data_IF_348878058086
#
_entry.id   IF_348878058086
#
_cell.length_a   1.000
_cell.length_b   1.000
_cell.length_c   1.000
_cell.angle_alpha   90.00
_cell.angle_beta   90.00
_cell.angle_gamma   90.00
#
_symmetry.space_group_name_H-M   'P 1'
#
loop_
_entity.id
_entity.type
_entity.pdbx_description
1 polymer ?
#
# COMPACT_ATOMS: atom_id res chain seq x y z
N UNK A 1 4.84 -11.44 4.42
CA UNK A 1 5.60 -9.83 4.56
C UNK A 1 5.03 -9.40 5.64
N UNK A 2 5.91 -8.49 6.44
CA UNK A 2 5.17 -8.41 8.01
C UNK A 2 4.78 -7.02 7.24
N UNK A 3 4.07 -6.62 8.73
CA UNK A 3 3.59 -4.64 8.22
C UNK A 3 3.74 -4.27 10.12
N UNK A 4 4.13 -3.17 9.79
CA UNK A 4 4.83 -2.00 10.98
C UNK A 4 3.92 -2.37 12.20
N UNK A 5 4.06 -1.93 13.37
CA UNK A 5 3.40 -1.67 14.49
C UNK A 5 2.37 -0.79 14.27
N UNK A 6 0.98 -0.76 14.54
CA UNK A 6 0.21 0.21 14.39
C UNK A 6 -0.01 0.59 12.68
N UNK A 7 -0.23 0.22 11.89
CA UNK A 7 -0.01 0.45 10.25
C UNK A 7 1.48 1.64 10.29
N UNK A 8 2.43 1.70 11.10
CA UNK A 8 3.29 2.27 10.57
C UNK A 8 4.39 1.80 9.83
N UNK A 9 4.93 2.66 8.91
CA UNK A 9 6.28 2.52 8.53
C UNK A 9 7.26 1.79 9.37
N UNK A 10 7.36 1.60 10.54
CA UNK A 10 8.00 1.22 11.40
C UNK A 10 9.70 0.19 11.28
N UNK A 11 10.11 0.50 12.30
CA UNK A 11 10.98 -0.11 12.11
C UNK A 11 11.59 -1.71 12.78
N UNK A 12 10.26 -2.40 13.23
CA UNK A 12 10.47 -3.23 13.78
C UNK A 12 8.92 -4.52 13.28
N UNK A 13 9.09 -4.64 12.37
CA UNK A 13 8.20 -6.08 11.72
C UNK A 13 7.38 -6.00 12.58
N UNK A 14 5.89 -6.04 12.38
CA UNK A 14 4.88 -6.37 13.42
C UNK A 14 4.30 -8.15 12.55
N UNK A 15 5.09 -9.05 13.17
CA UNK A 15 5.06 -10.64 12.47
C UNK A 15 3.49 -10.79 12.97
N UNK A 16 2.52 -10.53 13.76
CA UNK A 16 1.62 -10.66 13.64
C UNK A 16 0.72 -10.34 12.51
N UNK A 17 1.02 -9.23 11.97
CA UNK A 17 0.14 -9.03 10.39
C UNK A 17 1.12 -9.38 9.08
N UNK A 18 0.72 -10.23 8.57
CA UNK A 18 0.88 -10.71 7.49
C UNK A 18 -0.19 -10.05 6.18
N UNK A 19 0.46 -9.73 4.50
CA UNK A 19 -0.41 -9.73 3.70
C UNK A 19 0.04 -10.03 2.61
N UNK A 20 -0.44 -10.44 1.72
CA UNK A 20 -0.25 -11.42 0.19
C UNK A 20 -0.84 -10.39 -0.82
N UNK A 21 0.11 -9.17 -1.89
CA UNK A 21 -0.33 -9.15 -2.75
C UNK A 21 -0.49 -9.99 -3.84
N UNK A 22 -1.37 -10.27 -4.71
CA UNK A 22 -1.69 -10.77 -6.03
C UNK A 22 -2.03 -10.32 -6.85
N UNK A 23 -1.97 -10.83 -8.47
CA UNK A 23 -2.29 -10.29 -9.74
C UNK A 23 -2.84 -11.30 -10.50
N UNK A 24 -4.40 -11.27 -10.96
CA UNK A 24 -4.98 -12.00 -11.45
C UNK A 24 -5.29 -11.71 -12.92
N UNK A 25 -5.86 -12.68 -13.79
CA UNK A 25 -6.04 -12.57 -15.41
C UNK A 25 -7.57 -12.32 -15.71
N UNK A 26 -8.43 -13.02 -14.36
CA UNK A 26 -9.61 -13.06 -14.30
C UNK A 26 -9.99 -13.64 -12.96
N UNK A 27 -11.50 -13.35 -12.33
CA UNK A 27 -11.91 -13.48 -11.09
C UNK A 27 -11.66 -14.97 -10.49
N UNK A 28 -12.37 -16.35 -11.57
CA UNK A 28 -12.25 -17.43 -11.29
C UNK A 28 -10.62 -17.93 -11.10
N UNK A 29 -9.29 -17.42 -11.44
CA UNK A 29 -8.38 -17.67 -10.83
C UNK A 29 -8.05 -17.56 -9.20
N UNK A 30 -8.18 -16.16 -9.28
CA UNK A 30 -8.37 -15.67 -8.10
C UNK A 30 -9.20 -16.77 -6.73
N UNK A 31 -10.74 -16.84 -7.23
CA UNK A 31 -11.02 -17.58 -6.19
C UNK A 31 -10.72 -19.38 -5.92
N UNK A 32 -9.85 -19.95 -7.13
CA UNK A 32 -9.52 -21.07 -7.10
C UNK A 32 -7.99 -20.87 -6.26
N UNK A 33 -7.37 -19.81 -6.04
CA UNK A 33 -6.79 -19.75 -5.27
C UNK A 33 -6.62 -19.56 -3.79
N UNK A 34 -7.94 -19.09 -3.56
CA UNK A 34 -8.45 -18.72 -2.19
C UNK A 34 -8.80 -19.87 -1.87
N UNK A 35 -9.67 -20.86 -2.40
CA UNK A 35 -9.82 -22.10 -1.68
C UNK A 35 -8.64 -23.61 -1.83
N UNK A 36 -7.74 -23.25 -2.91
CA UNK A 36 -7.04 -24.36 -2.84
C UNK A 36 -5.64 -24.11 -2.51
N UNK A 37 -4.94 -22.89 -2.59
CA UNK A 37 -3.58 -22.48 -2.15
C UNK A 37 -3.05 -22.60 -0.56
N UNK A 38 -2.07 -23.19 -0.24
CA UNK A 38 -1.64 -23.46 1.41
C UNK A 38 -1.01 -21.93 1.57
N UNK A 39 -0.97 -20.98 1.21
CA UNK A 39 -1.15 -20.07 2.13
C UNK A 39 -2.33 -19.57 2.61
N UNK A 40 -3.19 -18.98 1.62
CA UNK A 40 -4.65 -18.79 2.00
C UNK A 40 -5.73 -20.18 3.38
N UNK A 41 -4.56 -21.43 3.06
CA UNK A 41 -5.40 -22.18 3.98
C UNK A 41 -4.37 -21.99 5.76
N UNK A 42 -2.96 -21.44 5.48
CA UNK A 42 -2.27 -21.28 6.93
C UNK A 42 -2.90 -20.09 7.05
N UNK A 43 -2.91 -18.83 6.41
CA UNK A 43 -3.69 -17.71 7.17
C UNK A 43 -4.78 -17.93 8.15
N UNK A 44 -5.88 -18.85 7.42
CA UNK A 44 -7.24 -19.38 7.42
C UNK A 44 -6.88 -19.95 8.89
N UNK A 45 -5.86 -20.96 9.39
CA UNK A 45 -5.24 -21.59 10.83
C UNK A 45 -5.09 -20.92 11.37
N UNK A 46 -4.25 -19.84 11.27
CA UNK A 46 -2.90 -18.72 12.61
C UNK A 46 -4.07 -17.70 12.03
N UNK A 47 -4.79 -16.99 11.73
CA UNK A 47 -5.36 -15.59 11.03
C UNK A 47 -6.59 -15.53 12.28
N UNK A 48 -6.38 -14.65 12.75
CA UNK A 48 -7.72 -14.58 13.73
C UNK A 48 -8.80 -13.73 13.29
N UNK A 49 -7.99 -12.36 12.34
CA UNK A 49 -8.96 -11.83 11.18
C UNK A 49 -8.01 -11.17 10.11
N UNK A 50 -9.15 -11.49 9.07
CA UNK A 50 -8.99 -11.33 7.44
C UNK A 50 -9.50 -10.29 7.02
N UNK A 51 -8.85 -9.50 6.04
CA UNK A 51 -9.35 -8.48 5.28
C UNK A 51 -9.03 -8.48 4.14
N UNK A 52 -10.03 -9.18 2.79
CA UNK A 52 -9.33 -9.07 1.71
C UNK A 52 -9.77 -8.43 0.58
N UNK A 53 -9.34 -7.74 -0.49
CA UNK A 53 -9.99 -6.21 -1.13
C UNK A 53 -9.20 -6.50 -2.67
N UNK A 54 -10.27 -6.54 -3.31
CA UNK A 54 -10.19 -6.70 -4.68
C UNK A 54 -10.24 -5.46 -5.13
N UNK A 55 -9.05 -5.11 -6.15
CA UNK A 55 -8.92 -4.00 -6.90
C UNK A 55 -8.64 -3.77 -8.36
N UNK A 56 -8.76 -3.05 -8.98
CA UNK A 56 -8.85 -2.90 -10.48
C UNK A 56 -7.80 -1.83 -10.75
N UNK A 57 -6.63 -1.62 -11.00
CA UNK A 57 -5.93 -0.52 -11.33
C UNK A 57 -6.44 0.57 -12.53
N UNK A 58 -6.01 1.69 -11.70
CA UNK A 58 -6.78 3.47 -12.36
C UNK A 58 -5.49 3.43 -13.28
N UNK A 59 -4.12 3.25 -12.68
CA UNK A 59 -3.55 3.78 -12.67
C UNK A 59 -1.60 3.36 -12.53
N UNK A 60 -0.78 3.40 -12.99
CA UNK A 60 0.14 2.48 -12.21
C UNK A 60 1.47 3.41 -13.11
N UNK A 61 2.40 4.05 -12.17
CA UNK A 61 4.06 4.93 -12.61
C UNK A 61 5.42 3.83 -11.75
N UNK A 62 6.24 3.83 -12.48
CA UNK A 62 7.51 3.03 -11.69
C UNK A 62 7.51 1.66 -11.83
N UNK A 63 8.40 0.85 -10.94
CA UNK A 63 8.84 -0.31 -11.27
C UNK A 63 8.29 -1.15 -9.62
N UNK A 64 8.01 -2.31 -9.95
CA UNK A 64 8.36 -3.29 -9.02
C UNK A 64 8.96 -4.47 -9.39
N UNK A 65 10.38 -4.92 -8.89
CA UNK A 65 11.66 -5.68 -9.28
C UNK A 65 11.56 -5.61 -10.69
N UNK A 66 12.07 -4.13 -11.35
CA UNK A 66 12.59 -4.23 -12.88
C UNK A 66 11.27 -4.05 -13.78
N UNK A 67 9.98 -4.97 -13.15
CA UNK A 67 8.80 -5.25 -13.66
C UNK A 67 7.41 -4.05 -13.62
N UNK A 68 6.87 -3.49 -14.56
CA UNK A 68 5.26 -2.89 -14.28
C UNK A 68 4.09 -4.40 -13.99
N UNK A 69 3.82 -3.87 -12.71
CA UNK A 69 2.93 -5.06 -12.12
C UNK A 69 1.75 -5.08 -12.19
N UNK A 70 1.55 -3.80 -13.27
CA UNK A 70 -0.34 -3.91 -12.78
C UNK A 70 -0.54 -3.13 -14.47
N UNK A 71 -1.18 -4.22 -15.41
CA UNK A 71 -2.22 -3.24 -16.68
C UNK A 71 -3.15 -2.20 -16.10
N UNK A 72 -2.93 -1.59 -17.06
CA UNK A 72 -4.27 -0.34 -16.44
C UNK A 72 -5.21 -0.39 -17.38
N UNK A 73 -6.65 0.11 -17.15
CA UNK A 73 -7.69 -0.30 -18.17
C UNK A 73 -8.12 1.39 -17.88
N UNK A 74 -8.93 1.83 -19.15
CA UNK A 74 -9.44 3.20 -18.70
C UNK A 74 -11.19 2.85 -18.25
N UNK A 75 -11.00 3.10 -17.04
CA UNK A 75 -12.36 2.90 -16.00
C UNK A 75 -13.17 4.30 -15.69
N UNK A 76 -14.06 4.57 -16.17
CA UNK A 76 -15.19 5.37 -15.63
C UNK A 76 -15.55 5.37 -13.69
N UNK A 77 -14.26 5.32 -13.62
CA UNK A 77 -14.83 5.73 -11.98
C UNK A 77 -15.16 6.68 -11.48
N UNK A 78 -16.16 6.88 -10.71
CA UNK A 78 -16.89 7.91 -10.11
C UNK A 78 -16.08 8.36 -9.03
N UNK A 79 -15.84 9.81 -9.49
CA UNK A 79 -14.69 10.88 -8.57
C UNK A 79 -14.77 10.92 -6.82
N UNK A 80 -16.23 10.40 -6.77
CA UNK A 80 -16.65 10.36 -5.13
C UNK A 80 -16.38 9.10 -4.19
N UNK A 81 -15.85 7.97 -5.51
CA UNK A 81 -15.75 6.45 -4.76
C UNK A 81 -14.17 6.83 -4.03
N UNK A 82 -14.61 5.71 -3.09
CA UNK A 82 -13.48 5.31 -2.25
C UNK A 82 -11.99 4.47 -2.94
N UNK A 83 -10.97 5.02 -3.34
CA UNK A 83 -10.05 4.57 -3.69
C UNK A 83 -8.76 4.06 -2.86
N UNK A 84 -7.96 3.14 -3.56
CA UNK A 84 -6.94 2.03 -2.48
C UNK A 84 -5.71 2.74 -2.85
N UNK A 85 -4.39 2.77 -2.92
CA UNK A 85 -3.02 3.50 -3.11
C UNK A 85 -2.22 2.40 -2.67
N UNK A 86 -1.12 1.75 -3.55
CA UNK A 86 0.33 1.25 -3.04
C UNK A 86 1.34 2.55 -3.46
N UNK A 87 1.77 2.71 -2.68
CA UNK A 87 3.26 3.07 -3.00
C UNK A 87 4.28 2.44 -2.57
N UNK A 88 5.70 1.77 -2.93
CA UNK A 88 6.61 1.14 -2.82
C UNK A 88 7.91 1.96 -3.37
N UNK A 89 9.06 1.62 -2.20
CA UNK A 89 10.11 2.16 -2.18
C UNK A 89 11.13 1.37 -2.05
N UNK A 90 11.90 0.64 -3.43
CA UNK A 90 13.50 0.26 -2.70
C UNK A 90 14.83 1.42 -2.37
N UNK A 91 14.90 1.34 -1.52
CA UNK A 91 15.57 1.92 -0.68
C UNK A 91 17.08 2.21 -0.56
N UNK A 92 18.06 3.20 -1.16
CA UNK A 92 19.55 2.67 -1.55
C UNK A 92 19.81 2.40 0.38
N UNK A 93 20.88 1.42 0.50
CA UNK A 93 21.52 0.97 1.56
C UNK A 93 21.90 2.38 2.04
N UNK A 94 22.76 2.91 1.75
CA UNK A 94 23.30 4.00 3.05
C UNK A 94 22.03 5.41 2.71
N UNK A 95 20.77 4.89 2.28
CA UNK A 95 20.05 6.02 2.96
C UNK A 95 19.03 5.53 4.00
N UNK A 96 18.91 4.11 4.01
CA UNK A 96 17.99 4.00 5.23
C UNK A 96 17.60 4.70 6.15
N UNK A 97 18.64 5.21 6.36
CA UNK A 97 18.59 5.68 8.10
C UNK A 97 17.78 7.22 7.64
N UNK A 98 18.56 7.71 6.53
CA UNK A 98 17.91 9.56 6.43
C UNK A 98 16.19 9.53 6.26
N UNK A 99 15.88 8.45 5.31
CA UNK A 99 14.40 7.94 4.96
C UNK A 99 13.86 7.71 6.02
N UNK A 100 13.99 7.04 6.91
CA UNK A 100 13.18 6.55 8.12
C UNK A 100 13.12 7.74 9.23
N UNK A 101 13.94 8.57 9.17
CA UNK A 101 13.79 10.08 10.02
C UNK A 101 12.13 10.90 9.70
N UNK A 102 12.54 11.23 7.82
CA UNK A 102 11.44 11.75 7.65
C UNK A 102 10.61 10.86 7.13
N UNK A 103 10.19 9.93 7.18
CA UNK A 103 9.25 8.90 6.71
C UNK A 103 8.08 9.12 7.37
N UNK A 104 8.15 9.02 9.23
CA UNK A 104 7.89 9.05 10.16
C UNK A 104 6.26 10.35 10.46
N UNK A 105 7.23 11.43 9.40
CA UNK A 105 6.43 12.50 9.45
C UNK A 105 5.28 12.62 8.75
N UNK A 106 5.52 11.93 7.59
CA UNK A 106 4.97 11.74 6.65
C UNK A 106 3.61 10.86 6.95
N UNK A 107 4.06 9.78 7.77
CA UNK A 107 3.05 8.57 7.91
C UNK A 107 2.37 9.62 8.70
N UNK A 108 2.12 9.92 9.72
CA UNK A 108 1.83 10.57 10.58
C UNK A 108 0.84 11.83 10.22
N UNK A 109 1.20 13.08 8.96
CA UNK A 109 0.30 13.67 8.19
C UNK A 109 -0.38 13.23 7.65
N UNK A 110 -0.47 11.71 7.10
CA UNK A 110 -0.93 10.53 6.11
C UNK A 110 -2.57 10.86 7.02
N UNK A 111 -2.38 10.17 8.54
CA UNK A 111 -3.97 9.94 9.56
C UNK A 111 -4.28 10.64 9.24
N UNK A 112 -3.93 11.95 9.72
CA UNK A 112 -4.76 13.28 10.31
C UNK A 112 -5.48 14.10 8.73
N UNK A 113 -4.80 13.68 7.81
CA UNK A 113 -5.18 13.98 6.38
C UNK A 113 -7.10 13.79 6.04
N UNK A 114 -7.42 14.73 5.87
CA UNK A 114 -9.16 15.01 5.26
C UNK A 114 -9.24 13.21 4.22
N UNK A 115 -10.27 12.36 4.81
CA UNK A 115 -10.73 11.45 3.80
C UNK A 115 -9.83 10.48 3.89
N UNK A 116 -8.53 10.62 4.60
CA UNK A 116 -7.75 8.74 4.98
C UNK A 116 -8.84 8.34 5.94
N UNK A 117 -8.42 6.84 5.36
CA UNK A 117 -9.71 5.62 5.59
C UNK A 117 -8.81 4.74 6.89
N UNK A 118 -7.87 4.34 5.79
CA UNK A 118 -6.19 3.27 6.49
C UNK A 118 -5.21 3.36 5.59
N UNK A 119 -4.72 2.85 6.18
CA UNK A 119 -2.99 2.25 5.51
C UNK A 119 -2.12 0.89 6.49
N UNK A 120 -2.00 0.55 5.68
CA UNK A 120 -0.74 -0.71 6.71
C UNK A 120 0.33 -0.78 5.22
N UNK A 121 1.58 -0.42 6.16
CA UNK A 121 2.85 -0.72 5.90
C UNK A 121 3.61 -2.40 5.69
N UNK A 122 3.79 -2.46 4.14
CA UNK A 122 4.32 -3.85 3.62
C UNK A 122 5.80 -3.73 3.91
N UNK A 123 6.28 -4.74 4.27
CA UNK A 123 7.85 -5.24 4.13
C UNK A 123 7.76 -6.34 3.18
N UNK A 124 8.41 -6.04 1.71
CA UNK A 124 8.94 -7.25 1.21
C UNK A 124 10.25 -8.15 2.06
N UNK A 125 11.32 -6.63 1.98
CA UNK A 125 12.29 -6.90 2.69
C UNK A 125 12.39 -5.53 4.01
N UNK A 126 12.78 -6.37 5.46
CA UNK A 126 12.17 -4.69 6.20
C UNK A 126 12.94 -3.61 6.24
N UNK A 127 14.17 -4.01 6.14
CA UNK A 127 15.16 -2.63 5.79
C UNK A 127 15.03 -1.66 4.59
N UNK A 128 14.73 -2.37 2.84
CA UNK A 128 15.16 -1.98 1.95
C UNK A 128 13.71 -1.97 0.95
N UNK A 129 12.90 -2.77 1.12
CA UNK A 129 12.31 -2.72 -0.15
C UNK A 129 10.81 -2.65 1.21
N UNK A 130 10.05 -1.67 1.14
CA UNK A 130 8.73 -1.03 1.63
C UNK A 130 7.64 -0.29 1.17
N UNK A 131 6.78 -0.47 1.12
CA UNK A 131 5.45 -0.31 0.30
C UNK A 131 4.84 0.24 1.37
N UNK A 132 3.31 1.10 1.46
CA UNK A 132 2.55 1.63 1.93
C UNK A 132 1.32 1.36 0.78
N UNK A 133 0.65 0.37 1.21
CA UNK A 133 -1.00 0.31 1.23
C UNK A 133 -1.76 0.94 2.05
N UNK A 134 -3.15 2.25 1.29
CA UNK A 134 -3.47 3.28 1.88
C UNK A 134 -5.10 3.13 0.80
N UNK A 135 -6.14 3.60 1.97
CA UNK A 135 -7.33 3.75 1.37
C UNK A 135 -7.75 5.24 1.73
N UNK A 136 -8.99 5.92 0.67
CA UNK A 136 -9.40 6.84 0.65
C UNK A 136 -10.54 7.03 0.30
N UNK A 137 -11.54 8.18 1.21
CA UNK A 137 -13.02 8.37 0.46
C UNK A 137 -12.87 8.76 -0.40
N UNK A 138 -12.29 9.47 -1.50
CA UNK A 138 -11.99 9.83 -3.08
C UNK A 138 -10.83 10.01 -3.58
N UNK A 139 -10.31 10.45 -4.71
CA UNK A 139 -9.16 10.94 -5.64
C UNK A 139 -8.82 12.56 -4.96
N UNK A 140 -9.47 13.03 -4.89
CA UNK A 140 -9.31 14.29 -4.53
C UNK A 140 -8.39 14.35 -3.36
N UNK A 141 -9.32 13.86 -1.74
CA UNK A 141 -8.81 13.84 -0.37
C UNK A 141 -7.29 13.25 -0.88
N UNK A 142 -6.66 12.20 -1.80
CA UNK A 142 -5.68 11.55 -1.46
C UNK A 142 -4.90 12.47 -2.17
N UNK A 143 -5.31 13.27 -3.47
CA UNK A 143 -3.92 14.07 -3.98
C UNK A 143 -3.99 15.44 -3.18
N UNK A 144 -5.36 15.75 -2.32
CA UNK A 144 -4.80 16.56 -1.85
C UNK A 144 -3.80 16.72 -0.84
N UNK A 145 -4.11 15.01 -0.12
CA UNK A 145 -2.43 15.19 1.01
C UNK A 145 -1.31 14.85 0.12
N UNK A 146 -1.28 14.07 -1.37
CA UNK A 146 -0.36 13.98 -2.16
C UNK A 146 0.50 15.32 -2.26
N UNK A 147 -0.16 15.96 -2.44
CA UNK A 147 0.47 17.45 -3.35
C UNK A 147 0.31 18.67 -2.63
N UNK A 148 -0.50 18.85 -1.70
CA UNK A 148 -0.92 20.31 -0.89
C UNK A 148 -0.47 19.79 0.83
N UNK A 149 -0.64 18.83 1.52
CA UNK A 149 0.21 18.27 2.66
C UNK A 149 1.86 18.82 2.34
N UNK A 150 2.42 19.54 3.34
CA UNK A 150 3.76 20.49 3.48
C UNK A 150 4.79 18.76 3.93
N UNK A 151 4.23 18.43 4.66
CA UNK A 151 5.11 17.19 5.34
C UNK A 151 5.47 16.55 4.04
N UNK A 152 4.59 16.25 3.41
CA UNK A 152 4.72 14.76 2.15
C UNK A 152 5.52 15.38 1.02
N UNK A 153 5.21 16.73 0.81
CA UNK A 153 5.56 17.34 -0.45
C UNK A 153 7.03 17.55 -0.44
N UNK A 154 7.43 17.83 0.64
CA UNK A 154 8.58 18.22 1.26
C UNK A 154 9.87 16.45 1.15
N UNK A 155 9.18 15.20 1.35
CA UNK A 155 9.71 14.53 1.45
C UNK A 155 9.59 13.52 0.29
N UNK A 156 9.25 14.26 -0.78
CA UNK A 156 8.77 13.70 -2.22
C UNK A 156 10.41 14.45 -3.07
N UNK A 157 10.03 16.10 -2.51
CA UNK A 157 11.65 16.80 -2.67
C UNK A 157 12.92 16.27 -2.30
N UNK A 158 12.62 16.17 -1.13
CA UNK A 158 14.23 15.68 -0.17
C UNK A 158 14.45 13.79 -1.08
N UNK A 159 13.71 13.45 -1.25
CA UNK A 159 13.81 11.84 -1.99
C UNK A 159 14.24 12.00 -2.90
N UNK A 160 14.11 13.15 -3.95
CA UNK A 160 14.32 13.04 -5.66
C UNK A 160 16.04 13.93 -5.14
N UNK A 161 15.45 15.04 -4.49
CA UNK A 161 17.68 15.75 -4.56
C UNK A 161 18.32 14.73 -3.89
N UNK A 162 18.30 13.70 -2.92
CA UNK A 162 18.59 12.73 -2.12
C UNK A 162 18.81 11.86 -2.74
N UNK A 163 18.42 11.29 -3.99
CA UNK A 163 18.34 9.87 -4.62
C UNK A 163 18.00 8.34 -3.20
N UNK A 164 17.37 8.91 -2.49
CA UNK A 164 16.79 7.51 -1.75
C UNK A 164 16.03 6.32 -2.16
N UNK A 165 15.66 6.45 -3.35
CA UNK A 165 15.13 5.17 -3.71
C UNK A 165 16.26 4.59 -5.20
N UNK A 166 16.28 3.58 -5.23
CA UNK A 166 16.96 2.61 -6.36
C UNK A 166 15.54 2.57 -7.17
N UNK A 167 14.34 2.56 -6.56
CA UNK A 167 13.34 1.93 -7.63
C UNK A 167 12.25 2.55 -7.08
N UNK A 168 10.93 2.93 -7.88
CA UNK A 168 9.87 3.59 -7.01
C UNK A 168 8.46 2.92 -7.66
N UNK A 169 7.69 2.61 -7.78
CA UNK A 169 6.04 2.30 -8.11
C UNK A 169 5.50 2.87 -7.36
N UNK A 170 4.48 3.93 -7.53
CA UNK A 170 3.08 4.32 -7.34
C UNK A 170 2.12 3.94 -8.12
N UNK A 171 1.05 3.54 -7.32
CA UNK A 171 -0.38 2.67 -8.16
C UNK A 171 -1.53 2.90 -7.88
N UNK A 172 -2.41 3.45 -8.12
CA UNK A 172 -4.09 3.83 -7.61
C UNK A 172 -4.92 2.96 -8.12
N UNK A 173 -6.20 2.27 -7.42
CA UNK A 173 -6.87 1.40 -7.72
C UNK A 173 -7.84 2.02 -7.18
N UNK A 174 -9.18 1.29 -8.26
CA UNK A 174 -10.54 1.30 -8.19
C UNK A 174 -10.99 -0.02 -6.81
N UNK A 175 -10.96 0.18 -5.91
CA UNK A 175 -12.03 -1.03 -4.63
C UNK A 175 -13.08 -1.76 -5.79
N UNK A 176 -13.17 -2.81 -6.00
CA UNK A 176 -14.34 -3.61 -6.90
C UNK A 176 -15.31 -4.45 -5.39
N UNK A 177 -14.38 -5.25 -4.26
CA UNK A 177 -15.01 -5.76 -3.05
C UNK A 177 -14.47 -5.32 -2.31
N UNK A 178 -14.91 -5.65 -0.87
CA UNK A 178 -14.16 -5.76 0.23
C UNK A 178 -14.76 -7.03 1.27
N UNK A 179 -13.67 -7.97 1.66
CA UNK A 179 -14.57 -8.76 2.53
C UNK A 179 -13.99 -9.02 3.98
N UNK A 180 -14.40 -9.01 4.87
CA UNK A 180 -13.87 -9.35 6.46
C UNK A 180 -13.43 -7.98 7.33
N UNK A 181 -12.89 -7.58 7.91
CA UNK A 181 -12.32 -6.67 8.76
C UNK A 181 -11.06 -6.52 8.87
N UNK A 182 -10.55 -4.85 9.32
CA UNK A 182 -9.42 -4.57 9.69
C UNK A 182 -9.14 -3.59 10.47
N UNK A 183 -9.17 -4.16 12.03
CA UNK A 183 -8.26 -3.68 12.62
C UNK A 183 -10.09 -3.38 13.33
N UNK A 184 -11.19 -4.90 13.52
CA UNK A 184 -12.73 -5.25 14.09
C UNK A 184 -13.56 -4.13 13.48
N UNK A 185 -13.46 -3.74 12.58
CA UNK A 185 -13.87 -2.56 11.16
C UNK A 185 -14.36 -3.33 9.66
N UNK A 186 -15.52 -2.95 9.78
CA UNK A 186 -16.11 -3.05 8.33
C UNK A 186 -15.26 -1.82 7.63
N UNK A 187 -14.52 -2.36 6.29
CA UNK A 187 -14.45 -0.93 5.31
C UNK A 187 -14.89 -0.87 4.17
#
# INVERSE_FOLDING_TARGET
MGSGKNAQVDLAPNFKHWAILTTWNNKTDYEQFKINSLSMKWFRFFGAEEFTILLKPLSSHGFWSAKEPFKTEKINQNPNERIAVITRAAIRLGKVKEFRQNIKRAAISMRKAPGFILSAGIGENPFLDQATFSIWENEESMKNYAYKSFDHSDVIKLTRERKWYSEELFARFAIIETHGTFNNQVI
#
